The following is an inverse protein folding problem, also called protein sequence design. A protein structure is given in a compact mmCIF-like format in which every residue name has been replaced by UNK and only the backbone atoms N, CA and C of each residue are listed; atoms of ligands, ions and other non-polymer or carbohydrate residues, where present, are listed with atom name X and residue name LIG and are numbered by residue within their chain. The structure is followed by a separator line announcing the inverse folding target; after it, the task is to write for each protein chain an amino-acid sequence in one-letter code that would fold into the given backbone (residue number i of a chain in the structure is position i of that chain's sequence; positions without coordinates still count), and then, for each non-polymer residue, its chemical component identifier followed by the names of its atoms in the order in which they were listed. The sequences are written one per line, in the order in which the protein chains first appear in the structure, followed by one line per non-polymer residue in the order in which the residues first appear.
data_IF_814751249251
#
_entry.id   IF_814751249251
#
_cell.length_a   1.000
_cell.length_b   1.000
_cell.length_c   1.000
_cell.angle_alpha   90.00
_cell.angle_beta   90.00
_cell.angle_gamma   90.00
#
_symmetry.space_group_name_H-M   'P 1'
#
loop_
_entity.id
_entity.type
_entity.pdbx_description
1 polymer ?
#
# COMPACT_ATOMS: atom_id res chain seq x y z
N UNK A 1 -18.79 7.21 -13.45
CA UNK A 1 -17.74 8.34 -12.83
C UNK A 1 -18.97 9.12 -12.23
N UNK A 2 -18.57 9.25 -10.48
CA UNK A 2 -19.34 10.47 -9.50
C UNK A 2 -18.70 11.72 -9.79
N UNK A 3 -18.78 12.62 -10.43
CA UNK A 3 -18.08 13.93 -10.30
C UNK A 3 -18.80 14.73 -9.38
N UNK A 4 -19.85 14.79 -8.19
CA UNK A 4 -19.75 15.28 -7.03
C UNK A 4 -19.79 14.76 -6.00
N UNK A 5 -19.10 13.78 -6.13
CA UNK A 5 -18.23 12.60 -5.27
C UNK A 5 -16.75 11.97 -5.45
N UNK A 6 -16.00 12.75 -6.08
CA UNK A 6 -14.75 11.88 -6.53
C UNK A 6 -14.23 10.87 -5.45
N UNK A 7 -14.49 10.84 -4.43
CA UNK A 7 -13.96 9.84 -3.46
C UNK A 7 -14.66 8.45 -3.79
N UNK A 8 -15.72 8.20 -3.73
CA UNK A 8 -16.90 7.31 -4.29
C UNK A 8 -16.48 6.43 -5.78
N UNK A 9 -15.94 7.41 -6.53
CA UNK A 9 -15.19 6.63 -7.46
C UNK A 9 -13.59 6.20 -7.24
N UNK A 10 -12.59 7.02 -6.48
CA UNK A 10 -11.61 6.65 -5.98
C UNK A 10 -11.77 4.84 -5.64
N UNK A 11 -12.35 5.43 -4.57
CA UNK A 11 -12.52 4.14 -3.61
C UNK A 11 -12.90 2.77 -4.39
N UNK A 12 -13.95 2.72 -5.35
CA UNK A 12 -14.44 1.83 -6.55
C UNK A 12 -13.47 1.54 -7.51
N UNK A 13 -11.92 2.22 -7.46
CA UNK A 13 -11.25 2.18 -8.37
C UNK A 13 -10.02 1.26 -7.41
N UNK A 14 -9.90 1.51 -6.76
CA UNK A 14 -9.04 0.24 -5.87
C UNK A 14 -9.84 -0.61 -5.72
N UNK A 15 -11.08 -0.57 -5.40
CA UNK A 15 -11.90 -2.23 -5.35
C UNK A 15 -11.81 -2.92 -6.42
N UNK A 16 -11.88 -2.51 -7.53
CA UNK A 16 -11.65 -2.76 -9.29
C UNK A 16 -9.94 -3.24 -9.52
N UNK A 17 -9.21 -2.91 -8.86
CA UNK A 17 -7.80 -3.17 -9.08
C UNK A 17 -7.42 -4.35 -8.19
N UNK A 18 -7.54 -4.50 -7.32
CA UNK A 18 -7.65 -5.30 -6.49
C UNK A 18 -8.53 -6.46 -6.98
N UNK A 19 -9.71 -6.16 -7.73
CA UNK A 19 -10.35 -7.59 -8.42
C UNK A 19 -9.76 -8.41 -9.47
N UNK A 20 -8.74 -7.66 -9.99
CA UNK A 20 -8.22 -7.39 -11.22
C UNK A 20 -7.22 -8.01 -11.05
N UNK A 21 -6.03 -8.00 -9.98
CA UNK A 21 -5.06 -8.68 -9.69
C UNK A 21 -4.88 -9.83 -8.73
N UNK A 22 -6.22 -10.16 -8.21
CA UNK A 22 -7.43 -11.14 -7.44
C UNK A 22 -7.25 -12.32 -8.83
N UNK A 23 -8.25 -11.79 -9.76
CA UNK A 23 -8.59 -12.74 -11.35
C UNK A 23 -7.21 -13.40 -12.06
N UNK A 24 -6.44 -12.96 -12.16
CA UNK A 24 -4.58 -13.16 -12.77
C UNK A 24 -3.46 -13.93 -11.85
N UNK A 25 -4.28 -14.22 -10.23
CA UNK A 25 -3.41 -15.11 -8.98
C UNK A 25 -2.83 -14.16 -8.56
N UNK A 26 -2.81 -12.82 -8.98
CA UNK A 26 -1.98 -11.94 -8.37
C UNK A 26 -1.72 -11.36 -6.50
N UNK A 27 -1.20 -11.84 -5.60
CA UNK A 27 -1.15 -11.49 -3.99
C UNK A 27 -1.63 -10.36 -4.08
N UNK A 28 -2.40 -9.26 -3.36
CA UNK A 28 -3.02 -7.71 -2.53
C UNK A 28 -2.23 -7.80 -0.96
N UNK A 29 -1.91 -8.83 -0.55
CA UNK A 29 -1.67 -8.79 1.16
C UNK A 29 -0.21 -9.37 1.05
N UNK A 30 0.44 -9.25 2.13
CA UNK A 30 2.27 -9.90 2.40
C UNK A 30 1.35 -11.13 3.08
N UNK A 31 0.36 -11.36 4.24
CA UNK A 31 0.41 -12.65 4.35
C UNK A 31 0.42 -13.32 2.99
N UNK A 32 -0.26 -13.54 2.14
CA UNK A 32 -0.93 -14.33 0.78
C UNK A 32 0.93 -14.50 0.56
N UNK A 33 2.06 -13.73 0.82
CA UNK A 33 3.30 -14.01 0.52
C UNK A 33 4.39 -15.01 1.60
N UNK A 34 3.52 -15.04 2.57
CA UNK A 34 3.90 -15.51 3.94
C UNK A 34 4.59 -14.33 4.88
N UNK A 35 5.03 -13.17 4.37
CA UNK A 35 5.41 -11.77 5.20
C UNK A 35 4.49 -11.63 6.25
N UNK A 36 5.02 -11.24 7.71
CA UNK A 36 3.96 -10.84 8.98
C UNK A 36 4.42 -9.47 9.11
N UNK A 37 3.31 -8.93 10.41
CA UNK A 37 4.01 -7.68 10.42
C UNK A 37 5.26 -7.71 11.02
N UNK A 38 5.93 -8.43 11.97
CA UNK A 38 6.66 -8.81 12.42
C UNK A 38 8.15 -8.37 11.54
N UNK A 39 7.76 -8.56 10.23
CA UNK A 39 9.13 -8.10 9.60
C UNK A 39 9.25 -7.07 8.83
N UNK A 40 7.89 -5.95 8.53
CA UNK A 40 7.69 -4.74 8.66
C UNK A 40 9.27 -4.09 9.49
N UNK A 41 9.99 -4.20 10.04
CA UNK A 41 10.70 -3.03 10.77
C UNK A 41 12.40 -3.49 9.68
N UNK A 42 12.22 -4.82 9.53
CA UNK A 42 13.25 -5.30 8.44
C UNK A 42 12.91 -4.49 6.95
N UNK A 43 11.98 -4.35 6.51
CA UNK A 43 11.43 -4.13 5.37
C UNK A 43 11.59 -2.77 5.35
N UNK A 44 10.92 -2.10 6.63
CA UNK A 44 11.68 -0.40 6.41
C UNK A 44 13.34 0.00 6.21
N UNK A 45 13.78 -0.78 7.02
CA UNK A 45 15.41 -0.86 7.59
C UNK A 45 16.06 -0.85 5.92
N UNK A 46 15.30 -2.05 4.74
CA UNK A 46 15.99 -2.13 3.91
C UNK A 46 15.57 -0.60 2.67
N UNK A 47 14.29 -0.09 2.88
CA UNK A 47 13.57 0.71 2.33
C UNK A 47 14.83 1.50 2.77
N UNK A 48 15.46 2.19 3.71
CA UNK A 48 16.62 3.17 4.01
C UNK A 48 16.25 4.31 3.61
N UNK A 49 15.08 4.59 3.67
CA UNK A 49 14.46 6.02 4.20
C UNK A 49 15.05 7.03 4.77
N UNK A 50 15.82 6.89 6.20
CA UNK A 50 16.10 7.60 7.45
C UNK A 50 15.31 9.00 7.20
N UNK A 51 15.95 10.06 7.11
CA UNK A 51 15.09 11.62 7.20
C UNK A 51 15.12 12.22 6.05
N UNK A 52 15.04 11.63 4.75
CA UNK A 52 14.61 11.51 3.60
C UNK A 52 12.51 11.50 3.50
N UNK A 53 11.88 11.76 2.09
CA UNK A 53 10.93 11.62 1.92
C UNK A 53 11.16 10.25 0.47
N UNK A 54 10.08 9.81 0.28
CA UNK A 54 9.62 9.23 -0.72
C UNK A 54 8.58 9.63 -1.46
N UNK A 55 8.50 9.58 -3.19
CA UNK A 55 6.86 9.42 -3.51
C UNK A 55 6.85 11.05 -4.30
N UNK A 56 6.30 10.82 -5.19
CA UNK A 56 6.00 12.48 -5.72
C UNK A 56 5.10 13.10 -5.56
N UNK A 57 3.55 12.35 -5.75
CA UNK A 57 2.44 13.18 -5.58
C UNK A 57 2.31 13.66 -4.08
N UNK A 58 2.61 12.59 -3.30
CA UNK A 58 2.61 13.08 -1.79
C UNK A 58 3.85 12.79 -0.99
N UNK A 59 4.33 12.77 -0.94
CA UNK A 59 5.78 12.96 0.26
C UNK A 59 5.82 12.14 1.63
N UNK A 60 6.45 10.85 1.44
CA UNK A 60 5.92 9.75 2.73
C UNK A 60 7.03 9.72 3.50
N UNK A 61 7.67 9.82 4.55
CA UNK A 61 8.70 9.51 5.67
C UNK A 61 8.38 8.08 6.00
N UNK A 62 9.05 7.61 6.94
CA UNK A 62 9.36 6.36 7.43
C UNK A 62 8.34 5.62 8.14
N UNK A 63 7.27 7.03 8.91
CA UNK A 63 6.46 6.45 9.88
C UNK A 63 4.91 6.04 8.65
N UNK A 64 5.10 6.79 7.68
CA UNK A 64 3.89 6.48 6.79
C UNK A 64 3.86 5.38 5.83
N UNK A 65 5.57 4.66 5.65
CA UNK A 65 5.66 3.83 4.96
C UNK A 65 5.18 2.70 6.19
N UNK A 66 6.02 2.85 7.31
CA UNK A 66 4.94 2.00 8.62
C UNK A 66 3.43 1.54 8.70
N UNK A 67 2.79 2.82 8.68
CA UNK A 67 1.31 2.53 8.51
C UNK A 67 0.86 1.43 7.46
N UNK A 68 1.08 2.20 5.59
CA UNK A 68 0.90 1.60 4.66
C UNK A 68 1.47 -0.08 4.58
N UNK A 69 2.44 -0.40 5.39
CA UNK A 69 2.93 -2.19 5.07
C UNK A 69 2.19 -2.81 6.09
N UNK A 70 1.18 -1.83 8.01
CA UNK A 70 0.76 -2.72 8.62
C UNK A 70 -0.55 -2.75 7.82
N UNK A 71 -1.21 -1.91 7.04
CA UNK A 71 -2.38 -1.87 6.36
C UNK A 71 -2.37 -2.96 5.04
N UNK A 72 -1.03 -3.40 4.63
CA UNK A 72 -0.62 -4.65 3.60
C UNK A 72 -1.02 -5.70 4.18
N UNK A 73 -0.42 -5.99 5.73
CA UNK A 73 -0.64 -7.25 6.44
C UNK A 73 -1.59 -8.23 6.14
#
# INVERSE_FOLDING_TARGET
MDFQNPEITAKKGIQRYEQFLTSIGMPIRFSQLGAKAEDIPQMLKVLNIGDKTIGFFVKLNEDDVRKIYELAV
#
